data_IF_194176939414
#
_entry.id   IF_194176939414
#
_cell.length_a   1.000
_cell.length_b   1.000
_cell.length_c   1.000
_cell.angle_alpha   90.00
_cell.angle_beta   90.00
_cell.angle_gamma   90.00
#
_symmetry.space_group_name_H-M   'P 1'
#
loop_
_entity.id
_entity.type
_entity.pdbx_description
1 polymer ?
#
# COMPACT_ATOMS: atom_id res chain seq x y z
N UNK A 1 8.19 14.96 -21.09
CA UNK A 1 8.36 14.33 -19.65
C UNK A 1 8.47 12.55 -19.79
N UNK A 2 9.62 11.85 -20.10
CA UNK A 2 9.56 10.54 -20.22
C UNK A 2 9.31 9.73 -19.39
N UNK A 3 8.52 8.72 -19.40
CA UNK A 3 7.55 8.11 -18.68
C UNK A 3 8.73 6.59 -18.40
N UNK A 4 8.89 6.58 -17.48
CA UNK A 4 10.30 5.64 -16.66
C UNK A 4 9.56 5.06 -15.78
N UNK A 5 8.92 3.55 -16.44
CA UNK A 5 8.14 1.96 -16.01
C UNK A 5 9.65 1.25 -16.07
N UNK A 6 10.75 1.54 -16.08
CA UNK A 6 11.74 0.65 -16.66
C UNK A 6 12.47 0.51 -15.19
N UNK A 7 12.02 -0.46 -14.33
CA UNK A 7 12.76 -0.87 -13.37
C UNK A 7 14.40 -0.69 -13.33
N UNK A 8 15.48 -1.05 -14.59
CA UNK A 8 16.83 -0.75 -14.40
C UNK A 8 17.36 0.66 -14.04
N UNK A 9 16.10 1.28 -14.55
CA UNK A 9 16.80 2.98 -14.08
C UNK A 9 16.84 3.07 -12.41
N UNK A 10 15.87 2.65 -11.46
CA UNK A 10 16.16 2.16 -10.73
C UNK A 10 16.70 2.08 -9.77
N UNK A 11 17.13 0.47 -10.21
CA UNK A 11 18.33 -0.44 -9.79
C UNK A 11 19.90 0.24 -9.99
N UNK A 12 19.99 1.14 -10.85
CA UNK A 12 21.40 1.66 -10.82
C UNK A 12 21.51 2.86 -9.80
N UNK A 13 20.27 3.44 -8.94
CA UNK A 13 20.37 4.44 -8.55
C UNK A 13 19.75 4.04 -6.91
N UNK A 14 18.75 3.03 -7.04
CA UNK A 14 18.77 2.30 -5.60
C UNK A 14 19.40 1.49 -4.47
N UNK A 15 19.33 1.45 -3.30
CA UNK A 15 19.57 0.29 -2.39
C UNK A 15 18.17 -0.89 -2.38
N UNK A 16 18.70 -2.07 -2.94
CA UNK A 16 17.56 -3.11 -3.01
C UNK A 16 17.82 -3.58 -1.52
N UNK A 17 16.37 -3.81 -1.01
CA UNK A 17 16.16 -4.27 -0.15
C UNK A 17 16.16 -5.49 -0.23
N UNK A 18 15.42 -6.46 -0.75
CA UNK A 18 14.98 -8.21 -0.74
C UNK A 18 15.40 -8.04 -2.85
N UNK A 19 15.67 -9.38 -3.36
CA UNK A 19 16.05 -9.35 -4.80
C UNK A 19 14.35 -10.20 -4.89
N UNK A 20 14.55 -10.55 -6.18
CA UNK A 20 13.17 -11.04 -6.87
C UNK A 20 13.05 -12.06 -6.36
N UNK A 21 11.48 -12.60 -5.92
CA UNK A 21 11.42 -13.74 -5.61
C UNK A 21 10.57 -14.41 -7.19
N UNK A 22 10.92 -15.69 -7.14
CA UNK A 22 10.60 -16.62 -8.16
C UNK A 22 9.17 -17.63 -7.49
N UNK A 23 7.60 -17.92 -7.43
CA UNK A 23 6.70 -18.11 -7.25
C UNK A 23 6.11 -19.27 -7.94
N UNK A 24 5.88 -20.57 -8.00
CA UNK A 24 5.39 -21.75 -8.68
C UNK A 24 3.78 -21.38 -8.07
N UNK A 25 2.95 -20.93 -8.89
CA UNK A 25 1.47 -20.82 -8.24
C UNK A 25 0.54 -22.02 -8.54
N UNK A 26 0.37 -22.34 -8.49
CA UNK A 26 -0.86 -23.64 -7.98
C UNK A 26 -2.17 -22.94 -8.37
N UNK A 27 -2.60 -22.54 -9.77
CA UNK A 27 -4.05 -22.33 -9.55
C UNK A 27 -4.75 -23.76 -10.05
N UNK A 28 -5.67 -24.04 -9.11
CA UNK A 28 -6.53 -25.18 -9.78
C UNK A 28 -5.93 -26.36 -10.88
N UNK A 29 -6.46 -27.54 -10.99
CA UNK A 29 -5.54 -28.56 -11.42
C UNK A 29 -6.14 -28.46 -13.46
N UNK A 30 -6.70 -27.19 -13.42
CA UNK A 30 -7.28 -26.66 -15.35
C UNK A 30 -6.05 -26.03 -15.07
N UNK A 31 -5.45 -25.17 -15.02
CA UNK A 31 -4.74 -23.87 -15.06
C UNK A 31 -3.23 -24.47 -15.22
N UNK A 32 -2.60 -23.86 -15.97
CA UNK A 32 -1.17 -24.59 -16.59
C UNK A 32 -0.22 -23.60 -15.03
N UNK A 33 0.84 -24.02 -14.77
CA UNK A 33 1.35 -23.58 -13.83
C UNK A 33 2.53 -22.31 -14.27
N UNK A 34 2.15 -21.14 -13.82
CA UNK A 34 2.26 -20.21 -13.68
C UNK A 34 3.61 -19.69 -12.83
N UNK A 35 4.87 -19.42 -13.50
CA UNK A 35 6.00 -18.84 -12.82
C UNK A 35 5.60 -17.40 -12.67
N UNK A 36 5.81 -16.83 -11.36
CA UNK A 36 5.33 -15.34 -10.95
C UNK A 36 6.83 -15.08 -10.17
N UNK A 37 7.14 -14.15 -10.96
CA UNK A 37 8.68 -13.04 -10.52
C UNK A 37 8.02 -11.79 -9.94
N UNK A 38 8.33 -11.74 -8.59
CA UNK A 38 8.46 -10.11 -7.47
C UNK A 38 9.30 -9.83 -8.51
N UNK A 39 9.24 -8.40 -8.66
CA UNK A 39 10.19 -7.50 -8.60
C UNK A 39 10.84 -7.19 -7.22
N UNK A 40 12.35 -6.69 -7.51
CA UNK A 40 13.27 -6.56 -6.48
C UNK A 40 12.61 -5.12 -5.82
N UNK A 41 12.58 -5.12 -4.29
CA UNK A 41 12.55 -4.41 -3.12
C UNK A 41 13.28 -2.96 -3.12
N UNK A 42 12.82 -2.14 -3.38
CA UNK A 42 14.41 -0.95 -2.79
C UNK A 42 14.07 0.55 -2.30
N UNK A 43 14.71 1.15 -1.75
CA UNK A 43 14.80 2.58 -1.54
C UNK A 43 15.43 3.90 -2.70
N UNK A 44 15.16 4.51 -3.02
CA UNK A 44 15.78 5.32 -3.84
C UNK A 44 15.50 6.68 -3.19
N UNK A 45 16.89 7.77 -3.27
CA UNK A 45 16.91 8.97 -3.30
C UNK A 45 16.39 10.12 -4.72
N UNK A 46 15.56 10.78 -4.54
CA UNK A 46 15.60 11.78 -5.61
C UNK A 46 15.85 13.11 -5.43
N UNK A 47 16.77 13.66 -6.13
CA UNK A 47 17.52 15.24 -5.55
C UNK A 47 16.41 15.87 -6.11
N UNK A 48 16.42 17.55 -5.93
CA UNK A 48 15.54 18.36 -6.97
C UNK A 48 14.63 18.10 -7.65
N UNK A 49 13.67 17.25 -7.14
CA UNK A 49 12.28 16.88 -7.30
C UNK A 49 10.84 17.66 -7.27
N UNK A 50 10.11 17.19 -8.09
CA UNK A 50 8.55 17.54 -7.74
C UNK A 50 7.56 16.41 -7.55
N UNK A 51 6.86 16.67 -6.37
CA UNK A 51 5.89 15.69 -6.05
C UNK A 51 4.56 16.59 -6.16
N UNK A 52 3.48 15.87 -6.89
CA UNK A 52 1.64 16.14 -6.78
C UNK A 52 1.31 15.51 -5.77
N UNK A 53 -0.37 16.24 -5.58
CA UNK A 53 -1.54 15.53 -5.14
C UNK A 53 -1.78 14.50 -5.76
N UNK A 54 -1.62 13.88 -7.45
CA UNK A 54 -1.24 12.74 -7.21
C UNK A 54 -0.41 11.75 -7.19
N UNK A 55 -0.38 10.64 -7.37
CA UNK A 55 0.84 9.34 -6.99
C UNK A 55 2.26 9.58 -8.01
N UNK A 56 2.50 10.65 -8.22
CA UNK A 56 3.49 10.64 -9.44
C UNK A 56 4.90 11.72 -8.40
N UNK A 57 5.65 11.60 -9.28
CA UNK A 57 6.94 12.61 -9.08
C UNK A 57 7.70 13.21 -10.23
N UNK A 58 7.91 13.86 -10.35
CA UNK A 58 8.36 14.24 -11.50
C UNK A 58 10.07 15.12 -10.82
N UNK A 59 11.40 14.47 -11.85
CA UNK A 59 12.37 14.48 -11.32
C UNK A 59 13.06 15.76 -11.96
N UNK A 60 14.11 16.34 -11.63
CA UNK A 60 15.18 17.40 -12.00
C UNK A 60 15.09 17.37 -13.97
N UNK A 61 15.41 15.93 -14.18
CA UNK A 61 15.69 15.88 -15.34
C UNK A 61 14.46 15.67 -16.49
N UNK A 62 13.23 15.72 -16.05
CA UNK A 62 11.90 15.36 -16.44
C UNK A 62 11.17 14.33 -16.86
N UNK A 63 12.03 13.51 -15.89
CA UNK A 63 11.34 11.93 -15.69
C UNK A 63 10.24 12.09 -14.84
N UNK A 64 9.46 11.46 -15.26
CA UNK A 64 8.02 10.73 -14.58
C UNK A 64 8.38 9.34 -13.73
N UNK A 65 7.79 9.55 -12.77
CA UNK A 65 8.35 8.36 -11.75
C UNK A 65 6.53 8.00 -11.36
N UNK A 66 6.15 6.83 -12.17
CA UNK A 66 4.70 6.29 -11.76
C UNK A 66 4.86 4.82 -11.53
N UNK A 67 5.81 4.48 -10.46
CA UNK A 67 6.04 2.72 -9.67
C UNK A 67 4.87 3.19 -8.67
N UNK A 68 4.00 4.08 -8.25
CA UNK A 68 3.25 3.90 -7.11
C UNK A 68 1.96 3.72 -7.66
N UNK A 69 1.87 4.21 -9.29
CA UNK A 69 0.48 4.04 -9.75
C UNK A 69 0.25 3.19 -10.58
N UNK A 70 -0.17 2.14 -9.94
CA UNK A 70 -1.20 0.73 -10.48
C UNK A 70 -3.17 1.49 -10.80
N UNK A 71 -3.20 1.65 -11.59
CA UNK A 71 -2.86 1.38 -13.35
C UNK A 71 -3.15 1.87 -14.40
N UNK A 72 -2.28 3.41 -13.78
CA UNK A 72 -2.21 5.04 -14.97
C UNK A 72 -1.47 4.35 -16.09
N UNK A 73 -0.90 3.39 -15.92
CA UNK A 73 -0.36 3.36 -17.41
C UNK A 73 -0.43 1.83 -18.16
N UNK A 74 -0.94 1.20 -17.51
CA UNK A 74 -1.05 -0.93 -17.86
C UNK A 74 -1.68 -0.60 -18.44
N UNK A 75 -2.67 -0.25 -19.12
CA UNK A 75 -3.39 -0.79 -20.48
C UNK A 75 -4.29 0.14 -21.01
N UNK A 76 -3.35 1.17 -22.13
CA UNK A 76 -3.62 1.83 -23.00
C UNK A 76 -3.47 0.70 -24.55
N UNK A 77 -3.32 -0.11 -25.09
CA UNK A 77 -3.26 -0.30 -26.40
C UNK A 77 -4.65 0.19 -27.31
N UNK A 78 -4.54 1.34 -27.78
CA UNK A 78 -4.96 1.88 -28.82
C UNK A 78 -6.48 2.73 -28.42
N UNK A 79 -6.51 3.51 -26.98
CA UNK A 79 -7.34 4.39 -27.17
C UNK A 79 -6.54 5.61 -26.43
N UNK A 80 -7.07 7.10 -26.98
CA UNK A 80 -6.57 8.00 -25.74
C UNK A 80 -7.34 7.83 -24.11
N UNK A 81 -6.96 7.20 -23.68
CA UNK A 81 -7.64 7.49 -22.31
C UNK A 81 -7.49 8.50 -21.28
N UNK A 82 -8.24 9.22 -20.86
CA UNK A 82 -7.57 10.09 -20.39
C UNK A 82 -7.97 9.76 -18.95
N UNK A 83 -6.26 9.52 -18.37
CA UNK A 83 -6.34 8.48 -17.35
C UNK A 83 -6.57 9.68 -15.71
N UNK A 84 -6.14 10.79 -16.22
CA UNK A 84 -6.20 11.81 -15.40
C UNK A 84 -6.09 13.25 -16.09
N UNK A 85 -7.00 14.84 -15.46
CA UNK A 85 -6.96 15.47 -16.61
C UNK A 85 -5.61 16.34 -16.68
N UNK A 86 -4.87 15.31 -15.79
CA UNK A 86 -3.14 16.01 -15.39
C UNK A 86 -2.37 15.08 -16.67
N UNK A 87 -2.64 14.30 -16.98
CA UNK A 87 -2.04 13.17 -18.05
C UNK A 87 -2.44 12.96 -19.00
N UNK A 88 -1.55 12.85 -20.25
CA UNK A 88 -1.80 12.53 -21.56
C UNK A 88 -1.09 11.69 -22.08
N UNK A 89 -0.92 10.88 -22.37
CA UNK A 89 -0.06 9.87 -22.68
C UNK A 89 0.17 9.86 -24.20
N UNK A 90 1.31 9.94 -25.11
CA UNK A 90 1.74 9.96 -26.37
C UNK A 90 3.25 8.99 -26.73
N UNK A 91 2.70 7.73 -27.14
CA UNK A 91 3.59 6.43 -27.21
C UNK A 91 4.46 6.42 -25.49
N UNK A 92 5.43 6.48 -25.78
CA UNK A 92 6.59 6.94 -24.30
C UNK A 92 6.61 7.51 -24.05
N UNK A 93 6.38 9.10 -24.22
CA UNK A 93 5.81 10.43 -24.18
C UNK A 93 4.48 10.41 -22.70
N UNK A 94 4.61 11.24 -21.83
CA UNK A 94 3.70 11.96 -21.45
C UNK A 94 3.33 13.06 -20.84
N UNK A 95 2.51 14.10 -21.87
CA UNK A 95 2.28 15.16 -21.44
C UNK A 95 1.85 15.74 -19.70
N UNK A 96 2.53 16.25 -19.35
CA UNK A 96 2.19 16.34 -17.87
C UNK A 96 1.71 18.17 -17.47
N UNK A 97 0.10 18.19 -17.33
CA UNK A 97 0.15 19.54 -16.60
C UNK A 97 0.12 19.92 -14.97
N UNK A 98 1.40 20.20 -14.91
CA UNK A 98 1.90 20.37 -13.50
C UNK A 98 0.79 21.50 -12.77
N UNK A 99 0.58 21.05 -11.50
CA UNK A 99 -0.12 22.32 -10.29
C UNK A 99 1.16 23.48 -10.62
N UNK A 100 0.96 24.61 -10.16
CA UNK A 100 1.54 25.03 -9.56
C UNK A 100 2.03 24.87 -8.66
N UNK A 101 3.71 25.38 -8.30
CA UNK A 101 4.72 24.79 -7.14
C UNK A 101 4.14 25.79 -5.91
N UNK A 102 3.68 25.34 -4.71
CA UNK A 102 2.98 26.50 -3.62
C UNK A 102 3.97 25.90 -2.66
N UNK A 103 4.74 25.17 -2.29
CA UNK A 103 5.86 24.82 -1.52
C UNK A 103 7.03 23.95 -1.93
N UNK A 104 8.31 24.49 -1.21
CA UNK A 104 9.49 23.99 -1.26
C UNK A 104 10.00 23.50 -0.14
N UNK A 105 10.77 22.66 -0.17
CA UNK A 105 11.62 22.09 0.99
C UNK A 105 12.93 21.97 0.72
N UNK A 106 14.06 22.88 1.42
CA UNK A 106 15.51 23.27 1.00
C UNK A 106 16.15 22.73 1.92
N UNK A 107 15.58 22.16 3.25
CA UNK A 107 16.12 21.21 4.40
C UNK A 107 16.57 19.78 4.28
N UNK A 108 17.65 19.32 4.36
CA UNK A 108 17.69 18.14 4.34
C UNK A 108 17.37 17.62 5.74
N UNK A 109 16.02 17.68 5.81
CA UNK A 109 15.03 16.71 6.32
C UNK A 109 14.68 15.57 5.45
N UNK A 110 14.77 14.34 6.40
CA UNK A 110 14.11 13.15 5.50
C UNK A 110 13.11 12.94 5.16
N UNK A 111 12.99 13.70 3.92
CA UNK A 111 11.15 13.13 3.40
C UNK A 111 11.05 12.24 2.76
N UNK A 112 9.78 10.96 3.23
CA UNK A 112 9.48 10.16 2.32
C UNK A 112 8.38 10.10 1.80
N UNK A 113 8.11 10.07 0.63
CA UNK A 113 7.06 9.68 0.03
C UNK A 113 6.36 8.17 0.11
N UNK A 114 5.55 9.03 0.38
CA UNK A 114 4.51 7.42 0.38
C UNK A 114 3.18 7.80 -0.40
N UNK A 115 2.88 7.56 -1.22
CA UNK A 115 1.67 8.03 -2.10
C UNK A 115 0.26 7.10 -1.95
N UNK A 116 -0.82 7.55 -1.76
CA UNK A 116 -1.75 6.84 -1.57
C UNK A 116 -3.13 7.07 -2.73
N UNK A 117 -2.91 6.25 -3.44
CA UNK A 117 -4.26 6.05 -4.75
C UNK A 117 -5.42 6.60 -4.07
N UNK A 118 -6.23 7.58 -5.01
CA UNK A 118 -7.15 8.09 -4.23
C UNK A 118 -8.75 7.07 -4.54
N UNK A 119 -8.32 5.76 -5.67
CA UNK A 119 -9.27 4.98 -6.01
C UNK A 119 -9.57 4.17 -4.90
N UNK A 120 -7.99 4.00 -3.77
CA UNK A 120 -8.01 2.66 -3.08
C UNK A 120 -7.91 3.35 -1.74
N UNK A 121 -8.00 4.73 -1.32
CA UNK A 121 -7.51 5.23 -0.48
C UNK A 121 -8.05 4.57 1.47
N UNK A 122 -9.36 3.98 0.83
CA UNK A 122 -10.06 3.39 1.51
C UNK A 122 -10.44 2.09 2.11
N UNK A 123 -9.38 1.39 1.05
CA UNK A 123 -9.42 -0.01 1.13
C UNK A 123 -8.26 -0.73 1.90
N UNK A 124 -8.37 -1.01 3.42
CA UNK A 124 -7.59 -1.96 3.83
C UNK A 124 -6.43 -2.54 3.43
N UNK A 125 -6.81 -3.20 2.73
CA UNK A 125 -5.78 -3.96 1.68
C UNK A 125 -4.70 -3.13 0.97
N UNK A 126 -5.18 -1.87 0.41
CA UNK A 126 -3.99 -0.87 -0.05
C UNK A 126 -3.81 -0.39 0.49
N UNK A 127 -4.46 0.07 1.67
CA UNK A 127 -3.62 0.92 3.13
C UNK A 127 -1.89 -0.52 3.54
N UNK A 128 -2.32 -1.63 3.84
CA UNK A 128 -1.63 -2.18 4.39
C UNK A 128 -0.43 -2.79 3.33
N UNK A 129 -0.28 -3.12 2.33
CA UNK A 129 0.05 -3.40 1.62
C UNK A 129 0.77 -2.80 0.32
N UNK A 130 0.18 -1.79 0.28
CA UNK A 130 1.13 -0.77 -0.59
C UNK A 130 1.57 0.68 0.30
N UNK A 131 0.88 1.18 1.16
CA UNK A 131 1.27 2.23 1.90
C UNK A 131 2.18 1.44 3.05
N UNK A 132 1.38 0.86 4.19
CA UNK A 132 2.44 0.51 5.53
C UNK A 132 3.26 -0.64 5.22
N UNK A 133 3.39 -1.32 4.37
CA UNK A 133 4.64 -2.43 3.90
C UNK A 133 6.00 -1.55 3.43
N UNK A 134 5.79 -0.16 2.77
CA UNK A 134 6.78 0.71 2.71
C UNK A 134 7.59 1.06 4.18
N UNK A 135 7.44 1.07 4.63
CA UNK A 135 7.89 0.91 6.17
C UNK A 135 8.80 -0.04 6.81
N UNK A 136 8.58 -1.48 6.30
CA UNK A 136 9.42 -2.53 6.25
C UNK A 136 11.09 -1.95 5.53
N UNK A 137 10.83 -1.05 4.42
CA UNK A 137 12.31 -1.02 3.50
C UNK A 137 12.81 -0.10 4.10
N UNK A 138 11.99 0.44 4.81
CA UNK A 138 12.88 2.04 5.34
C UNK A 138 13.24 1.35 7.14
N UNK A 139 12.67 0.48 7.32
CA UNK A 139 13.47 -0.31 8.80
C UNK A 139 14.75 -0.72 8.23
N UNK A 140 14.83 -1.13 7.36
CA UNK A 140 15.84 -2.10 6.97
C UNK A 140 16.70 -1.14 6.30
N UNK A 141 16.84 -0.16 6.26
CA UNK A 141 17.83 1.02 5.80
C UNK A 141 18.65 1.42 6.65
N UNK A 142 17.50 2.21 7.53
CA UNK A 142 17.76 3.11 8.73
C UNK A 142 16.95 3.11 9.88
N UNK A 143 16.36 1.45 10.02
CA UNK A 143 15.95 1.69 11.88
C UNK A 143 14.58 1.59 11.95
N UNK A 144 14.29 0.80 12.56
CA UNK A 144 12.44 1.26 13.45
C UNK A 144 12.43 2.79 13.69
N UNK A 145 13.33 3.66 14.03
CA UNK A 145 12.81 5.20 14.45
C UNK A 145 12.38 6.05 13.43
N UNK A 146 10.98 5.88 13.10
CA UNK A 146 10.60 6.43 12.01
C UNK A 146 10.24 8.00 12.41
N UNK A 147 10.29 8.51 13.55
CA UNK A 147 9.98 9.53 14.05
C UNK A 147 11.32 11.21 13.03
N UNK A 148 12.54 10.59 12.97
CA UNK A 148 13.54 11.13 12.18
C UNK A 148 12.92 11.51 10.53
N UNK A 149 11.54 10.79 10.67
CA UNK A 149 11.29 11.02 8.73
C UNK A 149 9.90 12.19 8.71
N UNK A 150 9.82 12.53 7.94
CA UNK A 150 8.27 13.31 7.77
C UNK A 150 7.82 12.86 6.25
N UNK A 151 6.65 12.06 6.63
CA UNK A 151 5.76 11.55 5.25
C UNK A 151 5.32 12.10 4.25
N UNK A 152 5.00 12.35 3.01
CA UNK A 152 4.35 13.20 2.10
C UNK A 152 3.38 12.55 1.68
N UNK A 153 2.86 12.52 1.61
CA UNK A 153 1.38 12.16 1.25
C UNK A 153 0.57 12.61 -0.32
N UNK A 154 0.04 11.95 -0.67
CA UNK A 154 -0.63 12.73 -1.89
C UNK A 154 -2.20 12.71 -1.81
N UNK A 155 -2.71 11.58 -0.85
CA UNK A 155 -4.60 11.54 -0.66
C UNK A 155 -4.53 10.68 0.71
N UNK A 156 -4.47 11.54 1.82
CA UNK A 156 -4.94 10.87 3.12
C UNK A 156 -6.56 10.34 3.04
N UNK A 157 -6.77 9.16 3.65
CA UNK A 157 -7.44 8.65 3.90
C UNK A 157 -8.08 8.40 5.00
N UNK A 158 -9.14 8.05 5.69
CA UNK A 158 -9.84 8.12 6.87
C UNK A 158 -9.28 6.38 7.51
N UNK A 159 -8.81 5.52 7.00
CA UNK A 159 -8.45 4.36 6.92
C UNK A 159 -7.18 4.46 7.03
N UNK A 160 -5.84 5.23 6.74
CA UNK A 160 -4.60 5.20 6.91
C UNK A 160 -4.77 6.02 8.29
N UNK A 161 -5.69 7.42 8.57
CA UNK A 161 -5.70 8.08 9.57
C UNK A 161 -5.13 6.99 10.84
N UNK A 162 -6.86 6.20 10.86
CA UNK A 162 -6.52 5.75 11.96
C UNK A 162 -5.46 4.63 12.19
N UNK A 163 -5.01 4.01 11.28
CA UNK A 163 -3.75 3.12 11.22
C UNK A 163 -2.57 4.07 11.97
N UNK A 164 -2.37 5.05 10.97
CA UNK A 164 -1.29 6.29 11.55
C UNK A 164 -1.59 6.48 13.46
N UNK A 165 -2.73 6.84 13.65
CA UNK A 165 -3.19 7.35 15.14
C UNK A 165 -3.05 6.03 16.11
N UNK A 166 -3.33 4.73 15.90
CA UNK A 166 -2.94 3.60 16.71
C UNK A 166 -1.85 2.60 16.47
N UNK A 167 -1.15 2.96 15.18
CA UNK A 167 -0.21 2.33 15.34
C UNK A 167 1.31 2.74 15.15
N UNK A 168 0.92 4.11 14.59
CA UNK A 168 2.39 4.94 14.53
C UNK A 168 2.12 6.02 15.12
N UNK A 169 1.83 6.35 16.46
CA UNK A 169 0.90 7.48 16.77
C UNK A 169 1.70 8.50 16.68
N UNK A 170 3.13 8.46 16.45
CA UNK A 170 4.93 9.83 17.18
C UNK A 170 4.79 10.19 14.98
N UNK A 171 3.71 9.45 13.99
CA UNK A 171 4.36 9.59 12.69
C UNK A 171 4.29 11.13 12.44
N UNK A 172 5.05 11.84 11.65
CA UNK A 172 5.20 12.84 11.56
C UNK A 172 4.53 12.97 9.73
N UNK A 173 3.67 13.41 9.17
CA UNK A 173 3.15 13.61 8.25
C UNK A 173 2.77 14.69 7.60
N UNK A 174 3.09 15.11 5.93
CA UNK A 174 2.02 16.62 5.14
C UNK A 174 1.38 15.71 4.14
N UNK A 175 0.55 16.08 3.79
CA UNK A 175 -0.51 16.19 2.61
C UNK A 175 -0.09 17.24 1.80
N UNK A 176 0.06 16.92 0.57
CA UNK A 176 -0.28 17.83 -0.87
C UNK A 176 -1.56 17.88 -1.02
N UNK A 177 -2.17 19.28 -1.08
CA UNK A 177 -3.31 19.62 -1.05
C UNK A 177 -3.55 19.11 -2.36
N UNK A 178 -5.08 19.41 -2.77
CA UNK A 178 -5.02 18.66 -4.23
C UNK A 178 -4.56 19.87 -5.39
N UNK A 179 -4.47 19.69 -6.61
CA UNK A 179 -4.18 20.53 -7.46
C UNK A 179 -2.73 21.58 -6.77
N UNK A 180 -1.78 21.11 -6.14
CA UNK A 180 -0.70 21.73 -5.63
C UNK A 180 0.35 20.30 -6.23
N UNK A 181 1.31 21.23 -6.15
CA UNK A 181 2.97 20.34 -6.56
C UNK A 181 3.91 21.28 -5.51
N UNK A 182 5.18 20.05 -4.82
CA UNK A 182 5.65 20.60 -3.78
C UNK A 182 7.08 19.88 -4.32
N UNK A 183 7.53 20.75 -4.57
CA UNK A 183 9.10 20.68 -4.04
C UNK A 183 10.43 20.57 -3.13
N UNK A 184 10.93 19.29 -3.88
CA UNK A 184 11.78 18.95 -2.92
C UNK A 184 13.56 19.08 -3.25
N UNK A 185 14.38 19.75 -2.52
CA UNK A 185 15.63 18.95 -2.55
C UNK A 185 16.28 18.10 -2.47
N UNK A 186 15.60 16.94 -1.43
CA UNK A 186 15.68 15.34 -1.31
C UNK A 186 14.50 14.60 -1.01
N UNK A 187 13.69 13.46 -1.76
CA UNK A 187 12.68 12.79 -1.29
C UNK A 187 13.08 11.61 -1.64
N UNK A 188 12.83 10.47 0.00
CA UNK A 188 13.41 9.50 -0.29
C UNK A 188 12.25 8.43 -0.87
N UNK A 189 12.21 7.55 -2.16
CA UNK A 189 11.22 7.09 -2.55
C UNK A 189 11.10 5.45 -1.84
N UNK A 190 10.41 4.46 -1.45
CA UNK A 190 10.67 3.55 -1.30
C UNK A 190 9.36 2.86 -2.44
N UNK A 191 10.08 1.84 -3.13
CA UNK A 191 9.27 1.26 -4.18
C UNK A 191 7.88 0.61 -3.47
N UNK A 192 7.13 0.10 -4.16
CA UNK A 192 5.91 -0.92 -3.75
C UNK A 192 6.48 -2.59 -3.09
N UNK A 193 6.00 -2.89 -2.44
CA UNK A 193 6.52 -4.29 -1.61
C UNK A 193 5.43 -5.83 -2.12
N UNK A 194 4.59 -5.28 -3.19
CA UNK A 194 3.89 -6.23 -4.28
C UNK A 194 3.83 -6.06 -5.44
N UNK A 195 3.63 -7.68 -6.06
CA UNK A 195 3.90 -7.60 -7.93
C UNK A 195 2.67 -6.95 -7.91
N UNK A 196 2.62 -6.81 -9.43
CA UNK A 196 1.83 -5.86 -10.12
C UNK A 196 0.57 -6.84 -10.32
N UNK A 197 0.13 -8.01 -10.08
CA UNK A 197 -0.63 -9.05 -9.48
C UNK A 197 -1.52 -9.13 -8.40
N UNK A 198 -1.00 -8.28 -7.14
CA UNK A 198 -1.40 -8.10 -6.20
C UNK A 198 -0.93 -9.20 -5.10
N UNK A 199 0.17 -9.99 -6.15
CA UNK A 199 1.05 -11.26 -4.77
C UNK A 199 2.09 -10.39 -3.72
N UNK A 200 1.97 -10.63 -3.06
CA UNK A 200 2.58 -10.39 -1.72
C UNK A 200 3.85 -10.73 -1.44
N UNK A 201 4.90 -10.10 -1.30
CA UNK A 201 6.10 -10.90 -1.24
C UNK A 201 6.38 -11.87 0.64
N UNK A 202 7.19 -12.94 0.18
CA UNK A 202 7.15 -13.43 1.52
C UNK A 202 7.64 -13.00 2.83
N UNK A 203 8.48 -11.96 2.86
CA UNK A 203 9.14 -11.43 4.19
C UNK A 203 8.05 -10.29 4.56
N UNK A 204 6.50 -10.29 3.82
CA UNK A 204 5.92 -8.91 4.00
C UNK A 204 4.92 -9.56 5.28
N UNK A 205 3.88 -10.66 5.27
CA UNK A 205 2.79 -10.91 6.06
C UNK A 205 3.71 -11.25 7.83
N UNK A 206 4.51 -12.17 8.16
CA UNK A 206 5.35 -12.13 8.85
C UNK A 206 5.74 -10.73 9.53
N UNK A 207 5.98 -9.59 8.44
CA UNK A 207 6.62 -8.45 9.16
C UNK A 207 5.60 -7.65 9.49
N UNK A 208 4.72 -7.86 8.98
CA UNK A 208 2.94 -7.80 8.81
C UNK A 208 2.42 -7.63 10.36
N UNK A 209 3.02 -8.68 10.91
CA UNK A 209 1.96 -9.43 12.09
C UNK A 209 3.19 -8.98 13.23
N UNK A 210 4.81 -9.26 12.67
CA UNK A 210 5.71 -8.61 14.05
C UNK A 210 5.13 -7.21 14.72
N UNK A 211 5.10 -5.81 13.28
CA UNK A 211 4.19 -4.54 13.61
C UNK A 211 3.17 -4.93 14.63
N UNK A 212 2.26 -5.77 14.11
CA UNK A 212 0.33 -5.95 15.12
C UNK A 212 0.87 -5.82 16.21
N UNK A 213 1.83 -7.08 16.49
CA UNK A 213 2.27 -7.34 17.89
C UNK A 213 2.70 -6.27 18.43
N UNK A 214 3.54 -5.09 18.15
CA UNK A 214 4.51 -4.29 18.80
C UNK A 214 3.38 -2.76 19.20
N UNK A 215 2.51 -2.69 17.92
CA UNK A 215 1.11 -2.11 17.89
C UNK A 215 0.06 -2.29 19.32
N UNK A 216 -0.16 -3.44 19.10
CA UNK A 216 -1.37 -4.11 20.24
C UNK A 216 -0.50 -4.32 21.58
N UNK A 217 0.77 -4.27 21.49
CA UNK A 217 1.41 -4.99 23.11
C UNK A 217 1.29 -6.79 23.18
N UNK A 218 0.30 -7.14 22.02
CA UNK A 218 0.23 -8.75 22.12
C UNK A 218 1.85 -9.35 21.63
N UNK A 219 1.74 -10.44 22.67
CA UNK A 219 2.88 -11.22 23.14
C UNK A 219 2.25 -12.54 22.02
N UNK A 220 3.36 -13.13 21.22
CA UNK A 220 3.30 -15.03 20.49
C UNK A 220 2.33 -15.45 21.97
N UNK A 221 2.38 -15.25 23.40
CA UNK A 221 1.88 -16.06 24.45
C UNK A 221 0.27 -16.41 24.41
N UNK A 222 -0.29 -15.43 23.67
CA UNK A 222 -1.36 -15.81 23.26
C UNK A 222 -2.08 -17.11 22.54
N UNK A 223 -2.94 -17.94 23.31
CA UNK A 223 -3.39 -19.19 22.42
C UNK A 223 -4.22 -18.92 21.90
N UNK A 224 -4.92 -19.02 20.73
CA UNK A 224 -5.85 -18.60 19.74
C UNK A 224 -7.00 -19.80 20.62
N UNK A 225 -8.42 -19.09 20.61
CA UNK A 225 -9.47 -20.20 20.93
C UNK A 225 -10.52 -19.60 20.26
N UNK A 226 -10.66 -18.39 19.50
CA UNK A 226 -11.79 -17.79 18.91
C UNK A 226 -12.27 -18.58 17.43
N UNK A 227 -13.65 -18.93 17.43
CA UNK A 227 -14.03 -19.14 15.78
C UNK A 227 -14.93 -18.02 15.25
N UNK A 228 -14.36 -17.48 14.67
CA UNK A 228 -15.09 -16.30 14.02
C UNK A 228 -15.94 -16.11 12.87
N UNK A 229 -16.70 -15.66 12.37
CA UNK A 229 -17.33 -15.35 11.22
C UNK A 229 -17.44 -13.87 10.85
N UNK A 230 -17.01 -13.56 10.01
CA UNK A 230 -16.70 -12.14 9.48
C UNK A 230 -18.02 -11.64 8.62
N UNK A 231 -18.72 -11.16 8.59
CA UNK A 231 -20.07 -10.38 8.40
C UNK A 231 -19.62 -9.65 7.48
N UNK A 232 -20.58 -9.35 6.30
CA UNK A 232 -20.36 -8.04 5.55
C UNK A 232 -21.88 -7.50 5.22
N UNK A 233 -22.67 -7.37 6.86
CA UNK A 233 -24.38 -7.17 6.22
C UNK A 233 -24.39 -5.80 5.98
N UNK A 234 -23.29 -4.81 6.17
CA UNK A 234 -23.33 -3.47 5.70
C UNK A 234 -22.48 -3.50 4.28
N UNK A 235 -22.11 -4.16 3.54
CA UNK A 235 -20.97 -3.60 2.50
C UNK A 235 -21.95 -3.68 1.58
N UNK A 236 -21.89 -2.78 0.34
CA UNK A 236 -22.24 -2.94 -1.14
C UNK A 236 -21.71 -4.13 -1.69
N UNK A 237 -21.31 -4.97 -1.81
CA UNK A 237 -20.59 -5.76 -2.85
C UNK A 237 -20.10 -7.42 -1.68
N UNK A 238 -20.60 -8.67 -2.51
CA UNK A 238 -20.43 -9.90 -1.80
C UNK A 238 -21.15 -10.50 -0.57
N UNK A 239 -21.75 -10.01 -0.33
CA UNK A 239 -23.25 -10.27 0.96
C UNK A 239 -23.19 -11.31 0.77
N UNK A 240 -23.30 -12.12 1.65
CA UNK A 240 -23.87 -13.37 1.66
C UNK A 240 -25.56 -13.65 1.77
N UNK A 241 -26.63 -13.65 0.57
CA UNK A 241 -27.65 -14.18 0.87
C UNK A 241 -28.40 -14.61 1.43
N UNK A 242 -27.84 -15.98 2.51
CA UNK A 242 -28.60 -16.59 3.39
C UNK A 242 -27.84 -16.77 4.29
N UNK A 243 -27.64 -15.76 4.74
CA UNK A 243 -26.45 -15.22 6.05
C UNK A 243 -27.21 -15.80 7.22
N UNK A 244 -28.31 -15.70 7.40
CA UNK A 244 -29.32 -16.25 8.71
C UNK A 244 -29.51 -17.45 8.71
N UNK A 245 -29.58 -18.25 7.77
CA UNK A 245 -29.42 -20.06 7.48
C UNK A 245 -28.00 -20.12 7.90
N UNK A 246 -26.77 -19.54 6.98
CA UNK A 246 -25.52 -19.79 7.94
C UNK A 246 -25.03 -19.96 9.20
N UNK A 247 -25.71 -19.00 10.10
CA UNK A 247 -25.41 -18.63 11.71
C UNK A 247 -26.25 -19.83 12.15
N UNK A 248 -27.49 -19.92 11.76
CA UNK A 248 -28.24 -21.74 12.46
C UNK A 248 -26.84 -22.62 12.44
N UNK A 249 -26.31 -22.84 11.46
CA UNK A 249 -25.04 -23.72 11.11
C UNK A 249 -24.35 -23.30 11.72
N UNK A 250 -23.25 -22.58 12.37
CA UNK A 250 -22.14 -22.00 12.57
C UNK A 250 -22.63 -21.65 14.37
N UNK A 251 -22.82 -22.82 15.23
CA UNK A 251 -23.09 -22.86 16.65
C UNK A 251 -21.66 -22.57 17.17
N UNK A 252 -21.94 -21.83 18.05
CA UNK A 252 -20.20 -21.42 18.70
C UNK A 252 -19.17 -20.74 18.01
N UNK A 253 -19.62 -20.35 16.76
CA UNK A 253 -18.92 -19.21 16.47
C UNK A 253 -19.59 -18.00 16.72
N UNK A 254 -18.72 -17.06 16.77
CA UNK A 254 -18.42 -15.45 17.00
C UNK A 254 -18.84 -14.85 15.37
N UNK A 255 -19.87 -13.60 15.53
CA UNK A 255 -19.90 -13.23 14.07
C UNK A 255 -19.09 -11.61 14.98
N UNK A 256 -18.59 -11.31 13.55
CA UNK A 256 -17.82 -9.83 13.99
C UNK A 256 -17.89 -8.87 12.68
N UNK A 257 -18.42 -7.55 13.04
CA UNK A 257 -18.24 -6.82 11.74
C UNK A 257 -16.66 -5.69 12.11
N UNK A 258 -16.35 -6.21 11.07
CA UNK A 258 -14.84 -5.53 11.29
C UNK A 258 -15.04 -3.73 11.31
N UNK A 259 -15.40 -2.98 10.51
CA UNK A 259 -15.66 -1.82 10.57
C UNK A 259 -16.20 -0.92 11.72
N UNK A 260 -17.26 -1.80 12.74
CA UNK A 260 -17.50 -1.32 14.08
C UNK A 260 -16.02 -1.60 15.22
N UNK A 261 -14.78 -2.23 14.44
CA UNK A 261 -13.48 -1.78 15.49
C UNK A 261 -12.69 -1.18 14.73
N UNK A 262 -11.80 -0.76 16.22
CA UNK A 262 -10.34 -0.45 16.03
C UNK A 262 -9.88 -1.28 15.27
N UNK A 263 -8.60 -0.58 15.21
CA UNK A 263 -7.32 -1.22 14.30
C UNK A 263 -6.71 -2.43 14.91
N UNK A 264 -6.43 -1.93 16.56
CA UNK A 264 -5.79 -2.95 17.27
C UNK A 264 -7.19 -3.69 18.09
N UNK A 265 -8.46 -3.66 18.43
CA UNK A 265 -9.61 -4.67 18.34
C UNK A 265 -9.33 -5.54 17.15
N UNK A 266 -9.43 -5.19 15.48
CA UNK A 266 -9.11 -5.79 14.52
C UNK A 266 -8.22 -7.31 14.90
N UNK A 267 -6.78 -6.56 14.72
CA UNK A 267 -5.46 -7.23 15.11
C UNK A 267 -5.70 -7.70 15.83
N UNK A 268 -6.31 -7.56 16.87
CA UNK A 268 -6.70 -8.60 18.35
C UNK A 268 -7.16 -9.80 17.91
N UNK A 269 -8.87 -9.46 17.44
CA UNK A 269 -9.76 -10.54 17.14
C UNK A 269 -9.09 -11.61 15.59
N UNK A 270 -8.19 -11.36 15.02
CA UNK A 270 -7.61 -12.01 14.12
C UNK A 270 -6.01 -12.78 14.89
N UNK A 271 -6.17 -12.26 15.86
CA UNK A 271 -4.64 -13.12 16.76
C UNK A 271 -5.16 -14.24 17.83
N UNK A 272 -6.38 -13.54 18.09
CA UNK A 272 -7.37 -15.18 18.90
C UNK A 272 -7.80 -16.37 17.97
N UNK A 273 -7.58 -15.88 16.88
CA UNK A 273 -8.93 -16.81 15.63
C UNK A 273 -8.00 -18.40 15.09
N UNK A 274 -8.57 -18.96 16.20
CA UNK A 274 -8.31 -20.78 15.50
C UNK A 274 -9.04 -21.18 14.49
N UNK A 275 -9.95 -19.87 13.98
CA UNK A 275 -10.48 -19.84 12.69
C UNK A 275 -11.47 -18.94 12.28
N UNK A 276 -10.95 -19.04 11.00
CA UNK A 276 -11.94 -17.65 10.31
C UNK A 276 -12.86 -18.07 9.12
N UNK A 277 -13.93 -17.52 9.06
CA UNK A 277 -14.86 -17.51 7.91
C UNK A 277 -15.27 -16.44 7.45
N UNK A 278 -15.35 -16.10 6.17
CA UNK A 278 -15.54 -14.83 5.76
C UNK A 278 -15.66 -14.98 4.20
N UNK A 279 -16.67 -13.96 3.55
CA UNK A 279 -16.78 -13.68 2.35
C UNK A 279 -15.54 -12.71 1.70
N UNK A 280 -14.61 -13.38 0.77
CA UNK A 280 -13.48 -12.78 0.13
C UNK A 280 -13.70 -11.22 -0.06
N UNK A 281 -12.75 -10.49 0.08
CA UNK A 281 -12.64 -8.93 0.70
C UNK A 281 -11.42 -8.48 1.62
N UNK A 282 -11.43 -6.93 1.67
CA UNK A 282 -10.09 -6.30 1.97
C UNK A 282 -10.21 -6.76 3.76
N UNK A 283 -11.09 -7.37 4.27
CA UNK A 283 -11.23 -7.38 6.06
C UNK A 283 -10.62 -8.68 6.11
N UNK A 284 -10.00 -9.24 5.14
CA UNK A 284 -9.12 -10.35 5.22
C UNK A 284 -7.39 -9.96 5.23
N UNK A 285 -7.28 -9.19 4.96
CA UNK A 285 -5.71 -8.20 5.51
C UNK A 285 -5.21 -8.62 6.76
N UNK A 286 -6.16 -8.94 7.32
CA UNK A 286 -5.50 -8.95 8.89
C UNK A 286 -5.47 -10.60 9.37
N UNK A 287 -5.32 -11.35 8.61
CA UNK A 287 -4.55 -13.31 8.25
C UNK A 287 -3.32 -12.61 8.01
#
# INVERSE_FOLDING_TARGET
VKNITNIKYFLSRAEIVDNEYIFNVNWHSLIKQTQWRSLPTFVTDFSNCSATSLPAIVTHDQHLITNHVWPLLAKVKNKPHKVHKMFTRWGDTVDIKMPPITKQFNEAWTYVWLPIDENSAENPWHIWIDVISKFRLLEKRWSTNFTKYVFILSNPSNYFNKVAKEIFPELKYYVIPKNETWRFQQLIVPSMSNCLDGIVTPNLPPWLRHLGNLGTGYRESFKPHRKIFITRKDGSYRNITNQEQLLLALKGWETVTLDALTIKEQIKVFAEATHILAAHGAGLTNL
#
